data_IF_466370419079
#
_entry.id   IF_466370419079
#
_cell.length_a   1.000
_cell.length_b   1.000
_cell.length_c   1.000
_cell.angle_alpha   90.00
_cell.angle_beta   90.00
_cell.angle_gamma   90.00
#
_symmetry.space_group_name_H-M   'P 1'
#
loop_
_entity.id
_entity.type
_entity.pdbx_description
1 polymer ?
#
# COMPACT_ATOMS: atom_id res chain seq x y z
N UNK A 1 -23.55 -7.27 -11.31
CA UNK A 1 -23.07 -6.66 -10.14
C UNK A 1 -24.89 -5.74 -9.61
N UNK A 2 -25.24 -6.35 -8.74
CA UNK A 2 -26.23 -5.16 -7.46
C UNK A 2 -25.65 -3.81 -7.58
N UNK A 3 -26.88 -2.63 -7.75
CA UNK A 3 -26.54 -1.58 -7.17
C UNK A 3 -25.70 -1.58 -5.88
N UNK A 4 -25.75 -1.64 -4.73
CA UNK A 4 -25.01 -2.05 -3.33
C UNK A 4 -23.05 -2.39 -3.87
N UNK A 5 -23.48 -3.17 -4.44
CA UNK A 5 -22.32 -3.99 -5.08
C UNK A 5 -21.37 -2.73 -6.40
N UNK A 6 -21.95 -1.99 -6.66
CA UNK A 6 -21.52 -0.43 -7.78
C UNK A 6 -21.65 0.95 -6.45
N UNK A 7 -22.45 0.76 -6.11
CA UNK A 7 -22.16 1.83 -5.20
C UNK A 7 -20.88 1.60 -3.83
N UNK A 8 -20.22 0.24 -3.60
CA UNK A 8 -19.09 0.37 -2.95
C UNK A 8 -17.96 0.20 -3.69
N UNK A 9 -18.00 -0.18 -4.60
CA UNK A 9 -17.17 0.19 -5.72
C UNK A 9 -16.80 1.36 -5.99
N UNK A 10 -17.71 2.55 -6.15
CA UNK A 10 -17.71 3.72 -6.50
C UNK A 10 -17.14 4.34 -5.10
N UNK A 11 -17.57 4.23 -4.30
CA UNK A 11 -17.42 4.56 -2.50
C UNK A 11 -15.74 4.43 -2.51
N UNK A 12 -15.01 3.34 -2.49
CA UNK A 12 -13.65 2.74 -2.56
C UNK A 12 -12.92 3.22 -3.07
N UNK A 13 -13.10 3.69 -4.66
CA UNK A 13 -12.65 4.22 -5.65
C UNK A 13 -12.30 5.70 -5.71
N UNK A 14 -13.21 6.36 -4.73
CA UNK A 14 -13.14 7.65 -4.26
C UNK A 14 -12.48 8.00 -3.23
N UNK A 15 -12.52 7.25 -2.56
CA UNK A 15 -11.78 6.91 -1.27
C UNK A 15 -10.36 6.58 -1.65
N UNK A 16 -10.00 5.82 -2.33
CA UNK A 16 -8.56 5.45 -2.87
C UNK A 16 -7.71 6.80 -3.69
N UNK A 17 -8.52 7.67 -4.00
CA UNK A 17 -8.33 8.15 -4.97
C UNK A 17 -7.73 10.00 -3.68
N UNK A 18 -8.39 10.01 -2.65
CA UNK A 18 -8.21 10.75 -1.88
C UNK A 18 -7.05 10.48 -1.11
N UNK A 19 -7.06 9.53 -0.56
CA UNK A 19 -5.98 8.74 -0.05
C UNK A 19 -4.10 8.57 -0.18
N UNK A 20 -4.44 9.13 -1.83
CA UNK A 20 -3.39 9.51 -2.52
C UNK A 20 -2.29 10.38 -2.13
N UNK A 21 -0.87 10.19 -1.33
CA UNK A 21 -0.18 10.96 -1.03
C UNK A 21 -0.11 12.44 -1.48
N UNK A 22 -0.09 12.24 -2.92
CA UNK A 22 0.17 13.68 -3.84
C UNK A 22 -1.44 14.74 -3.27
N UNK A 23 -2.10 13.71 -3.11
CA UNK A 23 -3.45 14.64 -2.54
C UNK A 23 -3.68 15.25 -1.01
N UNK A 24 -3.01 14.21 0.14
CA UNK A 24 -2.87 14.54 1.21
C UNK A 24 -2.19 16.18 1.90
N UNK A 25 -2.61 16.70 2.88
CA UNK A 25 -2.32 17.70 3.35
C UNK A 25 -0.84 17.06 3.93
N UNK A 26 -0.13 18.05 4.41
CA UNK A 26 1.53 17.66 5.16
C UNK A 26 1.34 17.05 6.41
N UNK A 27 0.34 17.30 7.13
CA UNK A 27 0.07 16.59 8.24
C UNK A 27 0.15 15.43 8.12
N UNK A 28 -1.40 14.70 7.27
CA UNK A 28 -1.61 13.26 6.90
C UNK A 28 -0.54 12.40 6.44
N UNK A 29 -0.09 13.39 5.34
CA UNK A 29 1.47 12.73 4.73
C UNK A 29 2.65 12.52 5.63
N UNK A 30 2.64 13.05 6.54
CA UNK A 30 3.62 12.93 7.75
C UNK A 30 3.81 11.81 8.64
N UNK A 31 1.90 11.94 9.10
CA UNK A 31 1.86 10.37 9.82
C UNK A 31 1.61 9.79 9.07
N UNK A 32 1.30 8.95 8.09
CA UNK A 32 1.31 7.81 6.86
C UNK A 32 3.06 7.64 6.90
N UNK A 33 3.83 8.33 6.16
CA UNK A 33 5.46 8.36 6.31
C UNK A 33 6.26 8.20 7.52
N UNK A 34 5.98 8.18 8.63
CA UNK A 34 6.46 8.47 9.83
C UNK A 34 6.99 7.51 10.51
N UNK A 35 7.71 6.20 9.54
CA UNK A 35 7.98 5.39 10.04
C UNK A 35 6.88 4.50 11.12
N UNK A 36 6.23 5.11 11.95
CA UNK A 36 4.90 4.44 12.56
C UNK A 36 4.09 3.52 11.84
N UNK A 37 4.77 2.34 11.57
CA UNK A 37 3.41 1.47 11.33
C UNK A 37 2.81 0.88 11.72
N UNK A 38 1.56 1.99 11.24
CA UNK A 38 0.06 1.39 12.07
C UNK A 38 -0.66 0.40 11.24
N UNK A 39 -1.74 -0.57 11.86
CA UNK A 39 -2.38 -1.76 11.06
C UNK A 39 -3.05 -0.69 10.52
N UNK A 40 -3.74 -1.34 9.17
CA UNK A 40 -4.55 -0.67 8.40
C UNK A 40 -6.27 -1.07 8.71
N UNK A 41 -6.17 -2.21 9.59
CA UNK A 41 -7.18 -2.67 9.95
C UNK A 41 -8.14 -2.14 11.28
N UNK A 42 -6.99 -2.30 12.40
CA UNK A 42 -7.59 -2.21 13.36
C UNK A 42 -6.65 -0.44 13.77
N UNK A 43 -5.42 -0.09 13.28
CA UNK A 43 -5.17 1.30 13.85
C UNK A 43 -3.99 0.93 14.91
N UNK A 44 -3.39 -0.55 15.35
CA UNK A 44 -2.36 -0.87 16.47
C UNK A 44 -1.00 -0.84 15.65
N UNK A 45 -0.21 -0.15 16.83
CA UNK A 45 1.41 -0.04 15.94
C UNK A 45 1.40 -1.48 15.85
N UNK A 46 2.32 -2.01 14.73
CA UNK A 46 3.17 -2.73 14.03
C UNK A 46 4.08 -2.63 14.20
N UNK A 47 5.56 -3.37 15.31
CA UNK A 47 6.67 -3.82 15.04
C UNK A 47 7.17 -3.38 13.94
N UNK A 48 7.76 -3.08 13.34
CA UNK A 48 8.19 -2.82 11.60
C UNK A 48 9.73 -4.14 11.62
N UNK A 49 9.51 -4.76 12.18
CA UNK A 49 10.18 -5.35 11.86
C UNK A 49 10.21 -6.77 11.86
N UNK A 50 9.31 -7.96 11.04
CA UNK A 50 9.11 -8.69 9.88
C UNK A 50 8.77 -7.76 8.79
N UNK A 51 9.79 -7.49 8.27
CA UNK A 51 9.54 -7.12 6.78
C UNK A 51 9.76 -8.59 6.35
N UNK A 52 8.54 -9.35 5.82
CA UNK A 52 8.16 -10.97 5.29
C UNK A 52 8.72 -10.60 4.14
N UNK A 53 10.24 -11.37 3.76
CA UNK A 53 10.72 -11.46 2.49
C UNK A 53 10.17 -12.75 2.24
N UNK A 54 9.66 -12.55 0.94
CA UNK A 54 9.11 -13.99 0.58
C UNK A 54 10.20 -14.86 0.13
N UNK A 55 10.59 -16.36 1.12
CA UNK A 55 11.13 -16.88 0.77
C UNK A 55 11.50 -17.25 -0.55
N UNK A 56 10.34 -17.67 -1.92
CA UNK A 56 10.29 -17.94 -2.97
C UNK A 56 11.04 -16.79 -3.92
N UNK A 57 11.07 -15.37 -3.36
CA UNK A 57 11.45 -14.63 -4.05
C UNK A 57 12.79 -14.40 -4.54
N UNK A 58 13.04 -14.73 -5.77
CA UNK A 58 14.17 -15.06 -6.61
C UNK A 58 14.80 -13.13 -7.00
N UNK A 59 15.44 -12.55 -6.19
CA UNK A 59 16.16 -11.61 -6.23
C UNK A 59 17.14 -11.48 -7.54
N UNK A 60 17.77 -12.33 -8.22
CA UNK A 60 19.01 -12.28 -9.25
C UNK A 60 17.90 -12.34 -10.56
N UNK A 61 16.91 -13.03 -10.39
CA UNK A 61 15.27 -13.30 -11.60
C UNK A 61 15.28 -12.04 -11.95
N UNK A 62 15.08 -11.68 -10.62
CA UNK A 62 13.68 -9.80 -11.03
C UNK A 62 15.18 -8.85 -11.81
N UNK A 63 16.04 -8.97 -10.94
CA UNK A 63 17.48 -8.02 -11.19
C UNK A 63 17.51 -8.19 -13.07
N UNK A 64 17.39 -9.47 -13.42
CA UNK A 64 18.05 -9.68 -14.91
C UNK A 64 16.64 -9.31 -15.78
N UNK A 65 15.56 -9.41 -15.50
CA UNK A 65 14.29 -9.12 -16.05
C UNK A 65 14.61 -7.32 -16.19
N UNK A 66 14.83 -6.77 -14.75
CA UNK A 66 14.94 -5.26 -15.00
C UNK A 66 15.59 -4.60 -15.67
N UNK A 67 16.95 -5.27 -16.03
CA UNK A 67 18.18 -4.70 -16.34
C UNK A 67 18.15 -5.17 -17.95
N UNK A 68 16.79 -5.40 -18.41
CA UNK A 68 16.81 -6.18 -19.91
C UNK A 68 17.94 -7.10 -20.32
N UNK A 69 18.33 -7.71 -19.70
CA UNK A 69 19.75 -8.83 -20.39
C UNK A 69 19.22 -10.33 -19.97
N UNK A 70 17.93 -10.36 -20.85
CA UNK A 70 17.67 -11.62 -21.28
C UNK A 70 18.30 -12.45 -22.52
#
# INVERSE_FOLDING_TARGET
MTDEQWLWLFIHDAIDRDEKLEHMCTNCRNEVTSGDKKCIRCGKHVDSYEAFVNPNFDIDKYNALASGTE
#
